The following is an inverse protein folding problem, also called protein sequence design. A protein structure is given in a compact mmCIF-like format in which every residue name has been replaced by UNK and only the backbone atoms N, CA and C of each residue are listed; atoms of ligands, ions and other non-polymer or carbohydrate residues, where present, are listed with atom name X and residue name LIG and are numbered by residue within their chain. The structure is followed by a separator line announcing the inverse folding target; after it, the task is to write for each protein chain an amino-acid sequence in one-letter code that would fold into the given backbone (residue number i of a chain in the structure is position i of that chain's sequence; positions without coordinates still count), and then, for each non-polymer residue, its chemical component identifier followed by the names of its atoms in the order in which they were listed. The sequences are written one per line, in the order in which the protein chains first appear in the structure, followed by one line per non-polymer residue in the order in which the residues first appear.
data_IF_604579812826
#
_entry.id   IF_604579812826
#
_cell.length_a   1.000
_cell.length_b   1.000
_cell.length_c   1.000
_cell.angle_alpha   90.00
_cell.angle_beta   90.00
_cell.angle_gamma   90.00
#
_symmetry.space_group_name_H-M   'P 1'
#
loop_
_entity.id
_entity.type
_entity.pdbx_description
1 polymer ?
#
# COMPACT_ATOMS: atom_id res chain seq x y z
N UNK A 1 -16.06 2.89 -16.89
CA UNK A 1 -16.87 1.94 -16.05
C UNK A 1 -17.41 3.30 -14.57
N UNK A 2 -18.37 3.18 -14.29
CA UNK A 2 -17.92 4.16 -13.15
C UNK A 2 -18.10 3.39 -11.91
N UNK A 3 -17.25 3.85 -10.92
CA UNK A 3 -17.65 2.59 -9.41
C UNK A 3 -18.13 3.96 -8.57
N UNK A 4 -19.06 3.69 -7.38
CA UNK A 4 -19.43 4.87 -6.34
C UNK A 4 -18.01 5.35 -5.58
N UNK A 5 -17.32 3.97 -5.77
CA UNK A 5 -16.09 4.63 -4.59
C UNK A 5 -14.89 4.10 -5.45
N UNK A 6 -13.40 4.72 -5.56
CA UNK A 6 -12.43 3.62 -5.46
C UNK A 6 -11.63 4.15 -4.60
N UNK A 7 -10.64 2.75 -3.83
CA UNK A 7 -10.04 2.36 -2.60
C UNK A 7 -9.07 1.81 -3.15
N UNK A 8 -7.44 2.45 -2.90
CA UNK A 8 -6.40 2.42 -3.16
C UNK A 8 -5.24 1.99 -1.72
N UNK A 9 -4.75 0.97 -2.03
CA UNK A 9 -3.68 0.83 -1.42
C UNK A 9 -2.85 1.70 -1.23
N UNK A 10 -1.82 1.61 -0.43
CA UNK A 10 -0.96 2.97 0.19
C UNK A 10 0.37 2.47 -0.46
N UNK A 11 0.58 1.68 0.07
CA UNK A 11 2.18 1.28 0.18
C UNK A 11 2.70 0.39 -1.28
N UNK A 12 3.01 1.05 -2.23
CA UNK A 12 3.62 0.24 -4.02
C UNK A 12 2.53 0.59 -4.64
N UNK A 13 1.26 1.04 -3.80
CA UNK A 13 0.35 1.82 -5.25
C UNK A 13 0.17 3.22 -5.36
N UNK A 14 -0.17 3.87 -4.02
CA UNK A 14 0.05 5.45 -4.67
C UNK A 14 1.65 5.90 -3.89
N UNK A 15 2.33 5.42 -2.80
CA UNK A 15 3.33 5.63 -2.90
C UNK A 15 4.61 4.52 -3.20
N UNK A 16 5.41 5.67 -3.23
CA UNK A 16 6.92 4.53 -3.72
C UNK A 16 7.72 3.97 -2.50
N UNK A 17 7.49 3.05 -2.10
CA UNK A 17 7.89 2.63 -1.09
C UNK A 17 9.60 2.10 -1.50
N UNK A 18 9.98 2.34 -1.85
CA UNK A 18 11.45 1.79 -3.03
C UNK A 18 11.97 3.09 -2.73
N UNK A 19 11.76 4.40 -3.44
CA UNK A 19 12.31 5.17 -3.37
C UNK A 19 13.22 5.76 -2.11
N UNK A 20 12.46 5.32 -0.94
CA UNK A 20 12.91 5.61 0.40
C UNK A 20 14.39 5.22 0.46
N UNK A 21 14.96 3.51 -0.64
CA UNK A 21 15.84 3.32 0.11
C UNK A 21 16.61 3.77 -1.50
N UNK A 22 16.37 3.70 -2.53
CA UNK A 22 17.14 4.21 -3.47
C UNK A 22 17.88 5.82 -3.29
N UNK A 23 17.27 6.50 -2.54
CA UNK A 23 17.78 8.06 -2.28
C UNK A 23 18.66 7.65 -1.72
N UNK A 24 19.14 6.19 -0.84
CA UNK A 24 20.12 6.35 0.10
C UNK A 24 21.33 4.90 -0.17
N UNK A 25 20.75 4.83 -1.72
CA UNK A 25 21.51 3.65 -2.24
C UNK A 25 22.80 3.88 -2.36
N UNK A 26 23.61 4.50 -2.43
CA UNK A 26 24.95 5.47 -2.90
C UNK A 26 26.00 5.03 -1.40
N UNK A 27 25.29 5.45 -0.10
CA UNK A 27 25.36 5.37 1.77
C UNK A 27 25.24 3.77 1.52
N UNK A 28 24.26 2.98 1.87
CA UNK A 28 24.38 1.79 1.82
C UNK A 28 24.69 1.39 1.48
N UNK A 29 25.60 1.28 -0.11
CA UNK A 29 26.62 0.42 -0.57
C UNK A 29 25.80 -0.61 -1.67
N UNK A 30 26.69 -1.81 -2.47
CA UNK A 30 26.18 -2.57 -3.28
C UNK A 30 25.32 -2.77 -2.69
N UNK A 31 24.71 -3.87 -1.57
CA UNK A 31 23.81 -4.34 -1.19
C UNK A 31 22.24 -3.63 -1.31
N UNK A 32 22.05 -2.66 -1.23
CA UNK A 32 21.33 -1.35 -0.58
C UNK A 32 19.87 -2.16 -1.37
N UNK A 33 19.40 -2.59 -2.78
CA UNK A 33 18.90 -3.44 -3.47
C UNK A 33 18.21 -4.89 -2.65
N UNK A 34 19.22 -5.19 -1.88
CA UNK A 34 18.88 -6.79 -1.13
C UNK A 34 18.29 -6.20 0.28
N UNK A 35 19.14 -4.90 0.68
CA UNK A 35 18.26 -4.73 1.87
C UNK A 35 17.15 -4.70 1.76
N UNK A 36 16.53 -3.46 0.89
CA UNK A 36 14.94 -3.15 0.43
C UNK A 36 14.42 -4.71 0.34
N UNK A 37 14.72 -5.78 -0.26
CA UNK A 37 13.89 -6.53 -0.47
C UNK A 37 13.51 -7.36 1.03
N UNK A 38 14.83 -7.40 1.83
CA UNK A 38 14.66 -8.20 2.50
C UNK A 38 13.44 -7.55 4.12
N UNK A 39 14.13 -5.91 3.63
CA UNK A 39 12.77 -5.40 4.89
C UNK A 39 11.48 -5.47 4.89
N UNK A 40 11.11 -5.11 3.42
CA UNK A 40 9.80 -5.27 2.43
C UNK A 40 9.02 -6.46 2.87
N UNK A 41 9.58 -7.66 2.44
CA UNK A 41 9.78 -8.80 2.71
C UNK A 41 9.37 -9.40 4.27
N UNK A 42 10.22 -8.60 5.14
CA UNK A 42 9.82 -9.28 6.65
C UNK A 42 8.67 -8.33 7.24
N UNK A 43 8.56 -7.07 6.78
CA UNK A 43 7.50 -5.92 6.99
C UNK A 43 6.23 -6.82 6.77
N UNK A 44 6.01 -7.19 5.65
CA UNK A 44 5.19 -7.34 5.10
C UNK A 44 4.69 -9.43 5.61
N UNK A 45 5.94 -10.09 6.21
CA UNK A 45 5.79 -11.13 7.01
C UNK A 45 5.11 -11.10 8.01
N UNK A 46 5.87 -10.42 9.18
CA UNK A 46 5.58 -10.18 10.25
C UNK A 46 4.15 -9.48 10.57
N UNK A 47 3.32 -8.62 9.13
CA UNK A 47 1.82 -8.26 9.63
C UNK A 47 1.14 -9.39 9.65
N UNK A 48 1.37 -10.74 8.66
CA UNK A 48 0.75 -11.60 8.34
C UNK A 48 0.51 -12.65 9.21
N UNK A 49 2.10 -12.87 10.06
CA UNK A 49 2.49 -13.67 11.33
C UNK A 49 1.48 -13.68 12.08
N UNK A 50 1.54 -12.11 12.38
CA UNK A 50 0.86 -11.61 13.61
C UNK A 50 -0.53 -11.24 13.68
N UNK A 51 -0.79 -11.14 12.44
CA UNK A 51 -2.36 -11.54 12.48
C UNK A 51 -3.28 -12.79 12.86
N UNK A 52 -2.06 -13.75 12.30
CA UNK A 52 -2.41 -15.05 12.10
C UNK A 52 -2.54 -15.43 14.05
N UNK A 53 -1.60 -14.96 14.29
CA UNK A 53 -1.40 -15.38 16.08
C UNK A 53 -2.17 -14.71 16.77
N UNK A 54 -2.95 -13.27 16.49
CA UNK A 54 -3.85 -12.45 17.36
C UNK A 54 -3.09 -11.88 17.86
N UNK A 55 -1.62 -11.13 17.63
CA UNK A 55 -0.70 -10.85 18.52
C UNK A 55 -0.28 -9.37 17.34
N UNK A 56 -1.50 -8.49 17.55
CA UNK A 56 -1.07 -6.85 16.60
C UNK A 56 0.20 -6.69 17.55
N UNK A 57 0.40 -5.49 16.64
CA UNK A 57 1.25 -4.52 16.58
C UNK A 57 1.38 -3.80 15.80
N UNK A 58 1.57 -2.03 15.70
CA UNK A 58 1.17 -1.32 14.47
C UNK A 58 2.10 -1.47 13.75
N UNK A 59 1.74 -0.62 12.17
CA UNK A 59 2.60 -1.25 11.26
C UNK A 59 4.06 -0.32 11.23
N UNK A 60 3.91 0.73 12.11
CA UNK A 60 5.20 1.49 12.51
C UNK A 60 6.03 0.65 13.05
N UNK A 61 6.38 0.05 14.07
CA UNK A 61 6.66 -0.89 14.90
C UNK A 61 7.37 -2.15 14.36
N UNK A 62 6.83 -2.93 12.96
CA UNK A 62 6.76 -3.67 12.04
C UNK A 62 7.97 -3.38 11.60
N UNK A 63 7.64 -2.56 10.82
CA UNK A 63 8.62 -1.36 10.03
C UNK A 63 10.03 -1.19 10.51
N UNK A 64 10.19 -0.89 11.89
CA UNK A 64 11.52 -0.63 12.28
C UNK A 64 11.73 -2.11 12.71
N UNK A 65 10.99 -2.91 13.39
CA UNK A 65 11.56 -4.50 13.97
C UNK A 65 12.21 -5.08 12.50
N UNK A 66 11.72 -5.10 11.11
CA UNK A 66 11.90 -5.40 9.71
C UNK A 66 13.36 -4.70 9.51
N UNK A 67 13.28 -3.47 9.70
CA UNK A 67 14.38 -2.98 9.03
C UNK A 67 15.72 -3.54 10.02
N UNK A 68 15.91 -3.33 11.29
CA UNK A 68 16.74 -3.97 12.47
C UNK A 68 17.20 -5.29 12.17
N UNK A 69 15.85 -5.91 11.49
CA UNK A 69 16.33 -7.68 10.89
C UNK A 69 17.14 -7.43 9.72
N UNK A 70 17.10 -6.72 8.67
CA UNK A 70 17.57 -6.30 7.14
C UNK A 70 18.67 -6.04 7.60
N UNK A 71 19.02 -4.88 8.66
CA UNK A 71 20.66 -4.62 8.63
C UNK A 71 21.64 -5.54 9.50
N UNK A 72 20.84 -6.67 10.05
CA UNK A 72 21.50 -7.67 10.80
C UNK A 72 21.81 -8.59 9.73
N UNK A 73 21.33 -8.73 9.00
CA UNK A 73 21.28 -9.61 7.78
C UNK A 73 22.11 -9.47 6.80
N UNK A 74 22.26 -7.95 6.30
CA UNK A 74 22.93 -7.54 5.33
C UNK A 74 24.02 -6.59 5.81
N UNK A 75 25.17 -7.72 6.36
CA UNK A 75 26.23 -7.17 6.77
C UNK A 75 27.44 -5.94 6.14
N UNK A 76 26.73 -5.64 4.87
CA UNK A 76 27.89 -4.54 4.25
C UNK A 76 26.90 -3.62 4.30
N UNK A 77 25.66 -3.33 4.76
CA UNK A 77 24.83 -1.73 5.49
C UNK A 77 25.33 -1.63 6.42
N UNK A 78 25.35 0.38 6.05
CA UNK A 78 25.89 0.32 7.82
C UNK A 78 24.76 0.47 8.67
N UNK A 79 24.94 -0.06 9.85
CA UNK A 79 23.74 0.00 10.85
C UNK A 79 23.38 1.62 11.19
N UNK A 80 24.32 2.36 10.88
CA UNK A 80 23.76 3.71 11.17
C UNK A 80 23.12 4.35 10.04
N UNK A 81 22.71 3.87 9.07
CA UNK A 81 21.77 4.51 8.39
C UNK A 81 20.44 3.91 8.58
N UNK A 82 20.20 4.04 9.96
CA UNK A 82 18.93 2.70 10.56
C UNK A 82 17.54 4.38 10.20
N UNK A 83 18.15 5.49 11.26
CA UNK A 83 17.40 6.10 11.38
C UNK A 83 17.10 7.38 10.30
N UNK A 84 18.23 7.07 9.10
CA UNK A 84 17.61 8.08 7.96
C UNK A 84 16.69 7.04 6.88
N UNK A 85 16.54 5.63 7.01
CA UNK A 85 15.86 5.05 6.18
C UNK A 85 14.86 5.23 6.62
N UNK A 86 14.63 5.44 8.07
CA UNK A 86 12.94 4.91 8.94
C UNK A 86 12.66 7.02 8.64
N UNK A 87 13.45 7.69 8.67
CA UNK A 87 13.03 9.08 8.45
C UNK A 87 12.72 9.01 6.71
N UNK A 88 12.92 8.66 5.67
CA UNK A 88 12.51 7.91 4.55
C UNK A 88 11.46 7.33 3.96
N UNK A 89 10.82 6.31 5.03
CA UNK A 89 9.34 6.36 5.36
C UNK A 89 8.44 7.13 5.22
N UNK A 90 8.92 8.60 5.89
CA UNK A 90 7.52 9.21 6.58
C UNK A 90 7.72 10.21 5.35
N UNK A 91 8.45 10.62 4.13
CA UNK A 91 8.60 11.59 3.53
C UNK A 91 8.36 10.00 1.55
N UNK A 92 7.73 9.76 1.77
CA UNK A 92 7.17 9.00 0.58
C UNK A 92 6.72 9.69 -0.47
N UNK A 93 7.03 10.26 -1.48
CA UNK A 93 6.31 10.74 -2.78
C UNK A 93 5.28 9.90 -3.49
N UNK A 94 4.32 10.18 -3.79
CA UNK A 94 3.27 9.08 -4.55
C UNK A 94 3.97 8.97 -5.96
N UNK A 95 3.55 8.55 -6.57
CA UNK A 95 3.66 8.31 -8.54
C UNK A 95 3.33 9.37 -9.22
N UNK A 96 4.13 9.86 -10.19
CA UNK A 96 4.06 11.03 -10.39
C UNK A 96 2.51 11.32 -11.29
N UNK A 97 1.60 10.04 -11.52
CA UNK A 97 0.07 10.67 -12.22
C UNK A 97 -0.90 10.65 -11.18
N UNK A 98 -0.93 9.74 -10.22
CA UNK A 98 -1.21 10.18 -8.51
C UNK A 98 -2.46 11.18 -8.63
N UNK A 99 -2.17 12.67 -8.55
CA UNK A 99 -2.66 13.75 -8.06
C UNK A 99 -3.54 13.55 -9.65
N UNK A 100 -3.05 13.70 -10.61
CA UNK A 100 -4.07 13.76 -11.78
C UNK A 100 -5.36 12.95 -11.65
N UNK A 101 -4.75 11.35 -11.60
CA UNK A 101 -5.59 10.65 -11.80
C UNK A 101 -6.59 10.40 -10.58
N UNK A 102 -6.21 11.10 -9.86
CA UNK A 102 -7.27 11.12 -8.76
C UNK A 102 -8.16 12.42 -8.55
N UNK A 103 -7.77 13.19 -8.86
CA UNK A 103 -8.74 14.68 -9.28
C UNK A 103 -9.96 14.27 -10.49
N UNK A 104 -9.03 13.12 -11.10
CA UNK A 104 -10.11 13.45 -12.84
C UNK A 104 -11.72 12.33 -11.75
N UNK A 105 -10.65 11.03 -11.23
CA UNK A 105 -11.54 10.19 -10.20
C UNK A 105 -12.95 10.85 -9.47
N UNK A 106 -12.35 11.96 -8.53
CA UNK A 106 -12.63 12.93 -8.13
C UNK A 106 -14.18 13.75 -8.45
N UNK A 107 -13.53 14.38 -9.98
CA UNK A 107 -14.23 15.25 -11.09
C UNK A 107 -15.73 13.94 -11.11
N UNK A 108 -15.52 12.65 -11.30
CA UNK A 108 -16.36 12.09 -11.68
C UNK A 108 -17.86 11.83 -10.84
N UNK A 109 -17.41 12.42 -9.86
CA UNK A 109 -18.20 12.30 -8.57
C UNK A 109 -18.29 10.74 -7.68
N UNK A 110 -17.04 10.27 -7.78
CA UNK A 110 -17.00 9.48 -6.91
C UNK A 110 -16.30 8.96 -5.75
N UNK A 111 -16.31 8.63 -4.37
CA UNK A 111 -15.76 8.68 -3.18
C UNK A 111 -14.34 7.86 -3.36
N UNK A 112 -13.40 8.53 -3.32
CA UNK A 112 -11.64 8.07 -3.05
C UNK A 112 -11.68 7.53 -1.38
N UNK A 113 -10.93 6.61 -1.26
CA UNK A 113 -10.04 6.29 -0.24
C UNK A 113 -8.75 5.84 -0.36
N UNK A 114 -7.82 5.77 0.93
CA UNK A 114 -7.08 4.82 1.13
C UNK A 114 -7.30 3.33 1.94
N UNK A 115 -7.12 2.46 1.70
CA UNK A 115 -7.19 1.53 2.69
C UNK A 115 -5.75 1.08 2.70
N UNK A 116 -5.39 0.79 4.12
CA UNK A 116 -3.46 0.83 4.26
C UNK A 116 -3.32 -0.11 5.55
N UNK A 117 -2.17 -0.79 5.69
CA UNK A 117 -1.94 -1.45 6.86
C UNK A 117 -0.99 -0.76 7.60
N UNK A 118 -0.59 0.45 6.71
CA UNK A 118 0.14 2.16 7.69
C UNK A 118 -0.76 2.44 9.03
N UNK A 119 -0.11 2.75 9.99
CA UNK A 119 -0.33 3.35 10.96
C UNK A 119 -0.66 4.42 10.98
N UNK A 120 -2.01 5.23 11.79
CA UNK A 120 -2.73 6.46 10.98
C UNK A 120 -1.65 7.91 10.91
N UNK A 121 -0.69 7.76 11.68
CA UNK A 121 0.50 8.62 11.89
C UNK A 121 1.36 8.86 10.07
N UNK A 122 1.54 7.21 10.24
CA UNK A 122 1.77 6.73 8.91
C UNK A 122 1.47 7.63 7.77
N UNK A 123 0.40 6.77 7.62
CA UNK A 123 -0.90 7.36 6.70
C UNK A 123 -1.31 9.08 6.55
N UNK A 124 -1.36 9.56 7.93
CA UNK A 124 -1.35 11.04 7.58
C UNK A 124 -0.05 11.79 7.28
N UNK A 125 1.18 11.44 7.40
CA UNK A 125 2.40 12.14 7.29
C UNK A 125 2.51 11.66 5.66
N UNK A 126 2.21 10.41 4.87
CA UNK A 126 2.10 10.13 3.64
C UNK A 126 1.03 11.38 2.93
N UNK A 127 0.39 10.94 3.19
CA UNK A 127 -0.81 11.87 2.68
C UNK A 127 -0.59 13.14 2.33
N UNK A 128 -0.45 14.16 3.66
CA UNK A 128 0.21 15.60 3.24
C UNK A 128 1.56 15.73 2.88
N UNK A 129 2.11 14.83 2.51
CA UNK A 129 3.56 14.62 2.01
C UNK A 129 3.04 15.18 0.68
N UNK A 130 2.11 14.34 0.29
CA UNK A 130 2.42 14.43 -1.22
C UNK A 130 0.65 14.78 -1.99
N UNK A 131 0.25 16.00 -0.96
CA UNK A 131 -0.74 16.93 -1.07
C UNK A 131 -2.09 16.45 -1.69
N UNK A 132 -2.51 14.96 -1.00
CA UNK A 132 -3.73 14.33 -1.32
C UNK A 132 -4.63 14.50 -0.29
N UNK A 133 -4.49 15.02 1.16
CA UNK A 133 -5.51 15.30 1.73
C UNK A 133 -6.52 15.83 1.92
N UNK A 134 -6.53 16.79 0.48
CA UNK A 134 -7.85 17.62 0.16
C UNK A 134 -8.65 17.16 -1.11
N UNK A 135 -7.92 15.71 -1.55
CA UNK A 135 -8.47 14.56 -2.86
C UNK A 135 -9.65 13.55 -1.95
N UNK A 136 -8.77 12.93 -1.29
CA UNK A 136 -9.20 11.69 -0.17
C UNK A 136 -10.55 12.38 0.52
N UNK A 137 -11.44 11.35 0.55
CA UNK A 137 -12.54 11.42 1.61
C UNK A 137 -12.45 10.66 2.90
N UNK A 138 -11.47 9.71 2.70
CA UNK A 138 -11.26 8.84 3.80
C UNK A 138 -9.87 8.28 3.50
N UNK A 139 -9.32 7.70 5.48
CA UNK A 139 -7.78 7.10 5.25
C UNK A 139 -8.05 5.86 5.65
N UNK A 140 -8.66 4.91 5.83
CA UNK A 140 -8.54 3.62 6.32
C UNK A 140 -7.42 3.16 6.68
N UNK A 141 -7.09 2.71 8.11
CA UNK A 141 -6.04 2.35 8.86
C UNK A 141 -6.32 0.81 9.40
N UNK A 142 -5.94 -0.21 8.99
CA UNK A 142 -6.02 -1.48 9.66
C UNK A 142 -6.10 -1.36 11.03
N UNK A 143 -5.61 -0.51 11.81
CA UNK A 143 -5.07 -0.21 12.81
C UNK A 143 -6.27 0.06 13.82
N UNK A 144 -7.29 0.58 13.01
CA UNK A 144 -9.00 -0.01 13.74
C UNK A 144 -9.35 -1.55 13.76
N UNK A 145 -8.74 -1.88 13.25
CA UNK A 145 -9.73 -3.52 13.70
C UNK A 145 -8.56 -4.91 14.02
N UNK A 146 -7.40 -3.69 14.36
CA UNK A 146 -6.07 -4.81 14.77
C UNK A 146 -5.63 -5.65 13.73
N UNK A 147 -5.71 -6.05 12.50
CA UNK A 147 -5.85 -6.79 11.78
C UNK A 147 -5.16 -6.49 10.54
N UNK A 148 -4.04 -6.87 9.97
CA UNK A 148 -3.94 -6.36 8.60
C UNK A 148 -4.55 -7.06 7.45
N UNK A 149 -4.42 -6.58 6.34
CA UNK A 149 -4.68 -7.08 5.14
C UNK A 149 -4.11 -8.42 5.33
N UNK A 150 -4.54 -9.64 4.18
CA UNK A 150 -5.93 -10.15 3.70
C UNK A 150 -7.20 -10.22 4.58
N UNK A 151 -6.60 -9.93 6.14
CA UNK A 151 -7.94 -10.20 6.86
C UNK A 151 -9.67 -9.55 6.00
N UNK A 152 -10.66 -10.24 6.15
CA UNK A 152 -11.88 -10.17 6.03
C UNK A 152 -12.37 -8.70 6.52
N UNK A 153 -12.08 -8.01 7.58
CA UNK A 153 -12.22 -6.82 8.26
C UNK A 153 -11.97 -5.96 8.28
N UNK A 154 -10.46 -6.17 7.44
CA UNK A 154 -9.87 -4.68 6.79
C UNK A 154 -10.70 -4.29 5.71
N UNK A 155 -11.37 -5.11 4.95
CA UNK A 155 -11.59 -4.60 3.64
C UNK A 155 -13.13 -4.20 4.09
N UNK A 156 -13.90 -4.72 4.98
CA UNK A 156 -15.48 -4.34 5.75
C UNK A 156 -15.48 -3.14 6.07
N UNK A 157 -14.17 -2.53 6.36
CA UNK A 157 -13.94 -1.06 6.97
C UNK A 157 -14.47 0.10 5.92
N UNK A 158 -14.40 -0.48 4.96
CA UNK A 158 -14.81 0.82 3.39
C UNK A 158 -16.33 0.39 3.56
N UNK A 159 -16.82 -0.59 3.14
CA UNK A 159 -17.82 -0.59 3.05
C UNK A 159 -18.98 -0.31 4.14
N UNK A 160 -18.74 -0.79 5.37
CA UNK A 160 -19.62 -0.51 6.56
C UNK A 160 -19.41 1.25 6.60
N UNK A 161 -18.34 1.87 6.64
CA UNK A 161 -18.47 3.09 6.77
C UNK A 161 -19.11 4.24 5.40
N UNK A 162 -19.03 3.71 4.75
CA UNK A 162 -19.66 4.04 3.15
C UNK A 162 -21.41 3.32 3.36
N UNK A 163 -21.57 2.82 3.74
CA UNK A 163 -23.03 1.95 3.37
C UNK A 163 -23.05 1.38 1.97
N UNK A 164 -21.75 0.77 1.53
CA UNK A 164 -21.57 -0.05 -0.14
C UNK A 164 -21.63 -1.32 0.11
N UNK A 165 -22.73 -1.74 -1.10
CA UNK A 165 -22.11 -2.95 -1.24
C UNK A 165 -20.96 -3.66 -2.00
N UNK A 166 -19.83 -4.12 -1.66
CA UNK A 166 -18.45 -4.94 -2.37
C UNK A 166 -18.72 -4.72 -3.72
N UNK A 167 -19.15 -4.61 -4.45
CA UNK A 167 -19.15 -4.67 -5.66
C UNK A 167 -19.33 -3.49 -6.55
N UNK A 168 -19.40 -2.21 -5.56
CA UNK A 168 -19.62 -0.66 -5.75
C UNK A 168 -18.20 -0.08 -6.01
N UNK A 169 -17.26 -1.07 -4.78
CA UNK A 169 -15.90 -0.74 -4.79
C UNK A 169 -15.15 -0.75 -5.74
N UNK A 170 -14.81 -0.02 -6.50
CA UNK A 170 -12.90 -0.55 -7.20
C UNK A 170 -11.69 0.02 -6.13
N UNK A 171 -11.38 -1.58 -6.36
CA UNK A 171 -10.11 -1.77 -5.18
C UNK A 171 -8.88 -1.59 -6.09
N UNK A 172 -8.14 -0.51 -6.11
CA UNK A 172 -6.47 -0.50 -6.50
C UNK A 172 -4.96 -0.95 -5.80
N UNK A 173 -4.98 -2.13 -6.23
CA UNK A 173 -3.31 -1.92 -5.62
C UNK A 173 -2.44 -2.94 -6.59
N UNK A 174 -0.82 -2.56 -6.30
CA UNK A 174 0.30 -3.01 -6.84
C UNK A 174 0.36 -4.09 -6.71
N UNK A 175 0.22 -5.06 -5.21
CA UNK A 175 0.06 -5.83 -4.35
C UNK A 175 -0.69 -6.99 -4.49
N UNK A 176 -0.21 -7.84 -5.75
CA UNK A 176 -1.36 -9.17 -6.09
C UNK A 176 -1.77 -10.05 -5.04
N UNK A 177 -1.45 -10.24 -3.63
CA UNK A 177 -1.49 -10.80 -2.66
C UNK A 177 -2.96 -10.25 -1.91
N UNK A 178 -2.88 -9.03 -1.95
CA UNK A 178 -3.79 -7.75 -1.70
C UNK A 178 -5.05 -7.61 -2.88
N UNK A 179 -4.97 -7.38 -3.73
CA UNK A 179 -5.68 -7.72 -5.08
C UNK A 179 -6.47 -8.97 -4.77
N UNK A 180 -5.73 -10.52 -4.42
CA UNK A 180 -6.17 -11.61 -4.10
C UNK A 180 -7.56 -11.62 -3.20
N UNK A 181 -7.19 -10.77 -2.12
CA UNK A 181 -7.48 -10.87 -0.33
C UNK A 181 -8.95 -9.89 -0.94
N UNK A 182 -9.15 -8.59 -1.59
CA UNK A 182 -10.28 -7.84 -2.26
C UNK A 182 -10.91 -8.50 -3.05
N UNK A 183 -10.75 -9.57 -3.66
CA UNK A 183 -11.14 -9.87 -4.93
C UNK A 183 -12.24 -11.10 -3.87
N UNK A 184 -11.47 -11.97 -3.16
CA UNK A 184 -12.23 -12.77 -2.33
C UNK A 184 -13.14 -12.11 -1.62
N UNK A 185 -13.04 -11.34 -0.91
CA UNK A 185 -14.01 -10.17 -0.28
C UNK A 185 -15.16 -9.60 -0.55
N UNK A 186 -14.96 -9.32 -2.49
CA UNK A 186 -15.81 -9.04 -3.01
C UNK A 186 -15.89 -7.91 -3.89
N UNK A 187 -14.75 -7.05 -3.74
CA UNK A 187 -14.44 -5.82 -4.22
C UNK A 187 -14.06 -5.93 -6.06
N UNK A 188 -14.19 -4.88 -6.82
CA UNK A 188 -14.07 -4.94 -7.91
C UNK A 188 -12.31 -4.93 -8.05
N UNK A 189 -11.89 -5.37 -8.35
CA UNK A 189 -9.99 -5.20 -8.69
C UNK A 189 -9.73 -5.11 -9.41
N UNK A 190 -8.59 -3.62 -9.47
CA UNK A 190 -7.67 -3.70 -10.71
C UNK A 190 -6.00 -3.65 -9.93
N UNK A 191 -5.16 -4.79 -10.84
CA UNK A 191 -4.13 -4.85 -10.35
C UNK A 191 -2.64 -3.91 -10.87
N UNK A 192 -2.89 -3.03 -10.42
CA UNK A 192 -1.21 -1.98 -11.11
C UNK A 192 0.15 -2.71 -11.22
N UNK A 193 0.40 -3.37 -12.20
CA UNK A 193 1.25 -4.19 -12.58
C UNK A 193 2.30 -3.67 -13.21
N UNK A 194 3.06 -2.53 -12.14
CA UNK A 194 4.16 -1.52 -13.04
C UNK A 194 5.11 -2.10 -13.33
N UNK A 195 5.83 -3.77 -13.03
CA UNK A 195 7.10 -3.97 -13.40
C UNK A 195 6.62 -5.28 -14.18
N UNK A 196 5.87 -5.34 -14.54
CA UNK A 196 5.27 -6.73 -15.68
C UNK A 196 5.57 -8.15 -14.66
N UNK A 197 5.17 -8.04 -13.62
CA UNK A 197 5.52 -9.06 -12.64
C UNK A 197 4.53 -10.43 -13.34
N UNK A 198 5.13 -11.63 -12.48
CA UNK A 198 4.20 -12.90 -12.99
C UNK A 198 2.88 -12.91 -11.95
N UNK A 199 1.88 -13.13 -12.97
CA UNK A 199 0.58 -13.80 -12.08
C UNK A 199 0.16 -14.45 -11.23
N UNK A 200 0.05 -14.42 -9.96
CA UNK A 200 -0.09 -15.22 -9.28
C UNK A 200 -1.61 -15.21 -8.93
N UNK A 201 -1.95 -16.27 -7.47
CA UNK A 201 -3.47 -16.21 -7.22
C UNK A 201 -4.95 -16.37 -8.27
N UNK A 202 -4.57 -17.05 -9.06
CA UNK A 202 -5.33 -17.48 -10.29
C UNK A 202 -7.05 -17.67 -10.04
N UNK A 203 -6.77 -18.18 -9.25
CA UNK A 203 -8.44 -18.45 -8.45
C UNK A 203 -9.17 -17.62 -7.73
N UNK A 204 -8.56 -16.28 -7.38
CA UNK A 204 -8.92 -14.79 -7.22
C UNK A 204 -8.53 -13.75 -8.51
N UNK A 205 -8.90 -13.73 -9.69
CA UNK A 205 -8.05 -13.14 -10.66
C UNK A 205 -8.76 -11.56 -10.38
N UNK A 206 -8.05 -11.07 -10.93
CA UNK A 206 -8.75 -9.58 -10.95
C UNK A 206 -9.31 -9.22 -11.79
N UNK A 207 -10.17 -7.99 -11.71
CA UNK A 207 -10.80 -7.66 -12.79
C UNK A 207 -10.52 -6.65 -13.92
N UNK A 208 -9.41 -6.05 -13.52
CA UNK A 208 -8.73 -5.55 -14.66
C UNK A 208 -6.83 -5.84 -14.41
N UNK A 209 -6.07 -5.48 -15.16
CA UNK A 209 -4.72 -5.25 -14.90
C UNK A 209 -4.42 -4.20 -16.24
N UNK A 210 -3.70 -3.48 -15.25
CA UNK A 210 -2.84 -1.71 -15.78
C UNK A 210 -1.83 -1.42 -15.51
N UNK A 211 -1.17 -1.41 -16.03
CA UNK A 211 0.56 -0.72 -16.14
C UNK A 211 0.69 0.30 -15.12
N UNK A 212 -0.36 0.91 -15.23
CA UNK A 212 -0.22 2.54 -14.32
C UNK A 212 -1.32 2.68 -13.81
N UNK A 213 -1.68 3.69 -12.91
CA UNK A 213 -3.08 4.63 -12.64
C UNK A 213 -3.95 5.42 -13.66
N UNK A 214 -3.20 5.16 -14.35
CA UNK A 214 -3.74 6.48 -15.76
C UNK A 214 -4.70 5.72 -16.43
N UNK A 215 -4.41 4.40 -16.81
CA UNK A 215 -5.57 3.20 -17.17
C UNK A 215 -7.33 3.13 -16.81
N UNK A 216 -7.05 3.46 -15.15
CA UNK A 216 -8.13 3.63 -14.71
C UNK A 216 -8.93 5.28 -15.16
N UNK A 217 -8.66 6.06 -15.92
CA UNK A 217 -9.27 7.28 -16.72
C UNK A 217 -10.02 6.74 -18.22
N UNK A 218 -9.88 5.57 -18.85
CA UNK A 218 -9.61 5.13 -20.08
C UNK A 218 -10.98 4.70 -20.17
N UNK A 219 -11.86 4.81 -19.21
CA UNK A 219 -13.57 4.43 -19.03
C UNK A 219 -14.22 5.57 -18.35
N UNK A 220 -13.13 6.70 -17.70
CA UNK A 220 -14.62 7.85 -16.68
C UNK A 220 -14.82 8.85 -18.10
#
# INVERSE_FOLDING_TARGET
MHHAAYVFDAYGTLFDVHAAVRRHAGEIGPDGQLLSEIWRAKQLEYSWVRTLMGSYADFWQLTEQALDFALRKVLSADPALRTKLLEAYWRLDCYPEVPAVLKALKASGAKLAILSNGSPEMLAAAVKSAALDQILDDVFSVDQVKRFKTDPSVYDMVVTNWRLYPGAVSFQSSNRWDVAGATKFGFRTVWINRTNQPDEYRDFPPGLILPSLEGLLAGV
#
